data_IF_713046060032
#
_entry.id   IF_713046060032
#
_cell.length_a   1.000
_cell.length_b   1.000
_cell.length_c   1.000
_cell.angle_alpha   90.00
_cell.angle_beta   90.00
_cell.angle_gamma   90.00
#
_symmetry.space_group_name_H-M   'P 1'
#
loop_
_entity.id
_entity.type
_entity.pdbx_description
1 polymer ?
#
# COMPACT_ATOMS: atom_id res chain seq x y z
N UNK A 1 12.21 65.34 35.89
CA UNK A 1 13.92 65.08 35.34
C UNK A 1 13.34 63.39 35.18
N UNK A 2 13.32 63.01 33.69
CA UNK A 2 14.28 61.89 33.73
C UNK A 2 15.23 61.36 34.06
N UNK A 3 16.16 60.16 33.66
CA UNK A 3 15.89 58.81 33.26
C UNK A 3 16.69 57.59 34.41
N UNK A 4 16.18 56.39 33.39
CA UNK A 4 17.31 55.12 34.23
C UNK A 4 16.39 54.10 35.00
N UNK A 5 16.43 52.84 34.28
CA UNK A 5 16.98 51.59 33.83
C UNK A 5 16.31 50.93 33.56
N UNK A 6 15.47 49.92 33.16
CA UNK A 6 15.92 48.72 31.61
C UNK A 6 16.76 47.72 32.59
N UNK A 7 15.99 46.67 32.20
CA UNK A 7 16.41 45.62 31.67
C UNK A 7 15.70 44.09 31.77
N UNK A 8 14.76 44.10 30.25
CA UNK A 8 13.92 42.99 30.09
C UNK A 8 14.79 41.74 29.74
N UNK A 9 14.38 40.72 30.42
CA UNK A 9 14.54 39.02 29.72
C UNK A 9 14.57 38.69 28.42
N UNK A 10 16.22 38.24 28.13
CA UNK A 10 16.15 37.95 26.74
C UNK A 10 15.52 36.38 26.10
N UNK A 11 14.56 36.88 25.33
CA UNK A 11 13.56 36.09 24.82
C UNK A 11 14.35 34.90 24.18
N UNK A 12 14.78 33.38 24.18
CA UNK A 12 15.03 32.90 23.16
C UNK A 12 14.63 32.56 21.51
N UNK A 13 15.22 32.98 21.11
CA UNK A 13 15.10 32.72 19.47
C UNK A 13 15.64 31.25 19.41
N UNK A 14 14.60 30.25 19.52
CA UNK A 14 14.93 29.36 18.29
C UNK A 14 14.44 29.59 17.12
N UNK A 15 15.62 29.21 16.35
CA UNK A 15 14.93 29.12 14.62
C UNK A 15 14.21 27.85 13.87
N UNK A 16 13.05 28.36 13.69
CA UNK A 16 12.00 27.23 13.46
C UNK A 16 12.90 27.16 11.98
N UNK A 17 13.21 25.64 11.86
CA UNK A 17 13.85 24.39 10.77
C UNK A 17 12.50 24.52 10.17
N UNK A 18 12.15 25.49 9.64
CA UNK A 18 11.16 24.97 8.54
C UNK A 18 11.30 24.14 7.71
N UNK A 19 11.30 22.52 7.76
CA UNK A 19 11.61 21.15 6.61
C UNK A 19 10.66 21.66 5.71
N UNK A 20 11.03 22.46 4.69
CA UNK A 20 10.24 22.66 3.46
C UNK A 20 10.47 21.00 2.40
N UNK A 21 9.69 20.03 2.65
CA UNK A 21 9.71 19.20 2.06
C UNK A 21 9.84 19.65 0.49
N UNK A 22 10.75 18.84 -0.26
CA UNK A 22 11.31 19.07 -1.57
C UNK A 22 10.61 19.16 -2.51
N UNK A 23 9.66 19.27 -3.89
CA UNK A 23 9.05 19.14 -4.87
C UNK A 23 9.72 17.78 -5.63
N UNK A 24 9.00 16.49 -5.88
CA UNK A 24 9.33 15.83 -6.23
C UNK A 24 9.79 14.62 -5.65
N UNK A 25 9.92 14.55 -3.94
CA UNK A 25 10.22 13.52 -3.35
C UNK A 25 9.15 12.20 -3.12
N UNK A 26 9.24 11.02 -4.00
CA UNK A 26 8.60 10.02 -4.00
C UNK A 26 7.53 9.73 -2.96
N UNK A 27 6.00 9.64 -3.15
CA UNK A 27 5.32 9.77 -1.71
C UNK A 27 5.85 8.21 -1.34
N UNK A 28 5.48 8.74 -0.01
CA UNK A 28 5.86 7.98 1.07
C UNK A 28 4.94 6.48 0.89
N UNK A 29 3.95 6.04 0.24
CA UNK A 29 3.31 5.13 -0.44
C UNK A 29 4.65 4.63 -1.53
N UNK A 30 4.81 4.97 -2.39
CA UNK A 30 6.06 4.14 -3.60
C UNK A 30 7.31 3.76 -2.67
N UNK A 31 7.54 4.46 -2.23
CA UNK A 31 8.68 3.88 -1.37
C UNK A 31 8.55 3.02 -0.52
N UNK A 32 7.56 2.60 0.44
CA UNK A 32 7.00 1.65 1.23
C UNK A 32 7.22 0.42 -0.14
N UNK A 33 5.69 0.56 -0.88
CA UNK A 33 5.74 -0.62 -1.95
C UNK A 33 7.04 -0.85 -2.80
N UNK A 34 7.83 0.18 -3.17
CA UNK A 34 9.26 0.06 -3.82
C UNK A 34 10.13 -1.61 -2.66
N UNK A 35 9.83 -0.87 -1.52
CA UNK A 35 10.44 -1.66 -0.13
C UNK A 35 9.72 -3.12 -0.28
N UNK A 36 8.46 -3.23 0.40
CA UNK A 36 7.80 -4.33 0.41
C UNK A 36 8.13 -5.33 -0.64
N UNK A 37 8.35 -4.52 -2.50
CA UNK A 37 8.23 -6.00 -3.40
C UNK A 37 9.64 -6.25 -3.68
N UNK A 38 10.90 -5.57 -3.00
CA UNK A 38 12.10 -5.92 -2.97
C UNK A 38 12.23 -7.21 -2.24
N UNK A 39 11.59 -6.72 -0.70
CA UNK A 39 11.83 -7.72 0.23
C UNK A 39 11.37 -9.06 0.20
N UNK A 40 9.91 -9.05 -0.83
CA UNK A 40 9.47 -9.91 -1.33
C UNK A 40 9.71 -10.78 -2.24
N UNK A 41 10.58 -9.96 -3.23
CA UNK A 41 11.61 -10.93 -4.10
C UNK A 41 12.83 -11.50 -3.57
N UNK A 42 13.45 -10.71 -2.79
CA UNK A 42 14.52 -11.04 -1.95
C UNK A 42 14.17 -12.73 -1.19
N UNK A 43 13.07 -12.40 -0.26
CA UNK A 43 12.55 -14.30 0.25
C UNK A 43 12.35 -14.89 -0.60
N UNK A 44 11.98 -14.76 -1.84
CA UNK A 44 11.24 -15.40 -3.12
C UNK A 44 12.36 -16.33 -3.47
N UNK A 45 13.53 -14.99 -4.15
CA UNK A 45 14.96 -15.95 -4.50
C UNK A 45 15.74 -16.75 -3.51
N UNK A 46 15.77 -16.43 -2.13
CA UNK A 46 16.17 -17.17 -1.17
C UNK A 46 15.58 -18.65 -1.05
N UNK A 47 14.10 -18.63 -0.45
CA UNK A 47 13.47 -19.60 -0.54
C UNK A 47 13.33 -20.86 -1.97
N UNK A 48 13.70 -20.18 -2.60
CA UNK A 48 13.62 -20.73 -4.44
C UNK A 48 15.24 -21.35 -4.70
N UNK A 49 15.87 -20.46 -4.04
CA UNK A 49 17.35 -20.81 -4.43
C UNK A 49 17.62 -20.52 -5.75
N UNK A 50 16.98 -19.36 -6.30
CA UNK A 50 17.42 -18.97 -7.69
C UNK A 50 18.44 -18.13 -8.19
N UNK A 51 18.57 -18.60 -9.45
CA UNK A 51 19.86 -17.76 -10.15
C UNK A 51 19.43 -16.40 -10.51
N UNK A 52 20.52 -15.49 -10.63
CA UNK A 52 20.60 -14.00 -10.81
C UNK A 52 19.84 -13.54 -12.09
N UNK A 53 19.90 -14.29 -13.34
CA UNK A 53 18.89 -14.01 -14.09
C UNK A 53 17.51 -14.84 -13.98
N UNK A 54 16.63 -15.85 -13.49
CA UNK A 54 15.97 -16.42 -13.01
C UNK A 54 15.40 -15.20 -11.55
N UNK A 55 15.78 -14.64 -10.47
CA UNK A 55 15.51 -13.90 -10.10
C UNK A 55 14.77 -12.49 -11.17
N UNK A 56 15.56 -11.98 -11.93
CA UNK A 56 15.49 -10.72 -12.53
C UNK A 56 14.42 -11.17 -13.76
N UNK A 57 14.27 -12.32 -14.01
CA UNK A 57 12.61 -12.75 -15.04
C UNK A 57 11.88 -12.85 -14.06
N UNK A 58 11.96 -13.15 -12.82
CA UNK A 58 10.69 -13.50 -12.01
C UNK A 58 10.17 -12.10 -11.22
N UNK A 59 10.96 -11.35 -11.16
CA UNK A 59 10.54 -9.74 -10.46
C UNK A 59 10.48 -8.93 -11.71
N UNK A 60 10.70 -9.07 -13.08
CA UNK A 60 9.76 -8.58 -14.02
C UNK A 60 7.89 -9.11 -14.29
N UNK A 61 7.85 -10.10 -14.25
CA UNK A 61 7.02 -10.90 -14.05
C UNK A 61 6.06 -10.69 -13.18
N UNK A 62 6.58 -10.53 -11.96
CA UNK A 62 5.45 -10.00 -11.08
C UNK A 62 5.53 -8.88 -11.04
N UNK A 63 6.56 -7.35 -11.44
CA UNK A 63 6.29 -6.27 -11.80
C UNK A 63 4.77 -6.12 -12.52
N UNK A 64 4.41 -7.04 -13.97
CA UNK A 64 3.64 -6.67 -14.70
C UNK A 64 2.08 -6.98 -13.81
N UNK A 65 2.29 -8.27 -13.34
CA UNK A 65 0.84 -8.55 -12.52
C UNK A 65 0.84 -7.53 -11.10
N UNK A 66 1.47 -7.00 -10.79
CA UNK A 66 1.31 -5.96 -9.93
C UNK A 66 0.67 -4.25 -10.40
N UNK A 67 1.16 -4.58 -11.72
CA UNK A 67 0.61 -3.57 -12.61
C UNK A 67 -1.06 -3.86 -12.47
N UNK A 68 -1.19 -4.64 -12.43
CA UNK A 68 -2.41 -5.32 -13.44
C UNK A 68 -3.31 -5.24 -12.03
N UNK A 69 -2.67 -5.34 -10.84
CA UNK A 69 -3.03 -5.73 -9.46
C UNK A 69 -3.89 -4.22 -9.11
N UNK A 70 -3.12 -3.22 -9.07
CA UNK A 70 -3.66 -1.77 -8.92
C UNK A 70 -4.99 -1.39 -8.95
N UNK A 71 -5.59 -1.29 -10.23
CA UNK A 71 -6.75 -0.76 -10.57
C UNK A 71 -7.82 -1.53 -10.03
N UNK A 72 -7.39 -2.88 -9.73
CA UNK A 72 -8.61 -3.83 -8.84
C UNK A 72 -8.59 -3.55 -7.36
N UNK A 73 -7.34 -3.19 -6.35
CA UNK A 73 -7.17 -2.73 -5.02
C UNK A 73 -7.90 -1.47 -5.57
N UNK A 74 -7.93 -0.42 -5.99
CA UNK A 74 -8.57 1.13 -6.22
C UNK A 74 -9.83 0.61 -6.47
N UNK A 75 -10.51 0.12 -7.24
CA UNK A 75 -11.60 0.32 -7.39
C UNK A 75 -12.53 -1.15 -6.31
N UNK A 76 -11.87 -1.60 -5.34
CA UNK A 76 -12.27 -2.50 -4.13
C UNK A 76 -12.20 -1.09 -2.97
N UNK A 77 -11.51 -0.37 -2.69
CA UNK A 77 -10.87 0.55 -2.24
C UNK A 77 -12.59 1.73 -2.39
N UNK A 78 -12.22 2.17 -3.30
CA UNK A 78 -13.74 3.21 -3.40
C UNK A 78 -15.04 2.51 -3.13
N UNK A 79 -14.95 1.22 -3.79
CA UNK A 79 -16.68 0.84 -3.28
C UNK A 79 -16.62 0.62 -1.99
N UNK A 80 -15.43 0.23 -0.97
CA UNK A 80 -15.67 -0.26 0.07
C UNK A 80 -15.89 1.37 0.81
N UNK A 81 -15.11 2.78 0.36
CA UNK A 81 -15.40 3.67 1.00
C UNK A 81 -17.07 4.01 0.63
N UNK A 82 -17.54 4.13 -0.58
CA UNK A 82 -18.79 4.10 -0.83
C UNK A 82 -19.69 3.19 0.04
N UNK A 83 -19.69 2.22 0.35
CA UNK A 83 -20.40 1.19 1.57
C UNK A 83 -20.18 2.13 2.92
N UNK A 84 -19.00 2.01 3.11
CA UNK A 84 -18.96 3.23 4.55
C UNK A 84 -19.50 4.13 4.82
N UNK A 85 -20.08 5.26 3.17
CA UNK A 85 -20.76 6.23 3.61
C UNK A 85 -22.25 5.59 3.79
N UNK A 86 -22.30 4.79 2.80
CA UNK A 86 -23.73 4.61 2.56
C UNK A 86 -24.43 3.96 4.32
N UNK A 87 -23.44 3.30 4.81
CA UNK A 87 -23.69 2.63 5.95
C UNK A 87 -23.64 3.90 7.27
N UNK A 88 -23.30 5.12 7.03
CA UNK A 88 -23.44 6.18 7.86
C UNK A 88 -24.31 6.98 7.70
N UNK A 89 -25.54 6.90 6.30
CA UNK A 89 -27.09 7.55 6.36
C UNK A 89 -26.48 8.53 5.09
N UNK A 90 -25.44 8.18 4.49
CA UNK A 90 -25.32 9.55 3.15
C UNK A 90 -26.42 9.20 1.88
N UNK A 91 -27.45 9.76 1.83
CA UNK A 91 -28.48 9.35 0.97
C UNK A 91 -27.79 9.51 -0.77
N UNK A 92 -26.85 9.90 -1.02
CA UNK A 92 -26.23 9.62 -2.14
C UNK A 92 -25.68 8.58 -2.42
N UNK A 93 -24.71 8.26 -1.19
CA UNK A 93 -24.12 6.71 -1.49
C UNK A 93 -24.88 5.65 -1.39
N UNK A 94 -26.24 5.63 -0.34
CA UNK A 94 -27.42 4.91 -0.09
C UNK A 94 -28.07 4.57 -1.55
N UNK A 95 -27.97 5.34 -2.62
CA UNK A 95 -28.55 4.83 -3.77
C UNK A 95 -27.66 3.89 -4.81
N UNK A 96 -26.22 3.59 -4.29
CA UNK A 96 -25.41 3.17 -5.22
C UNK A 96 -24.62 1.67 -4.59
N UNK A 97 -25.08 1.15 -3.17
CA UNK A 97 -25.03 0.44 -2.43
C UNK A 97 -25.12 -1.02 -3.25
N UNK A 98 -26.09 -1.58 -3.91
CA UNK A 98 -25.69 -2.67 -4.39
C UNK A 98 -25.00 -2.63 -5.73
N UNK A 99 -24.76 -1.34 -6.27
CA UNK A 99 -23.19 -1.83 -7.19
C UNK A 99 -22.16 -1.51 -6.78
N UNK A 100 -22.03 -1.07 -5.78
CA UNK A 100 -20.76 -0.64 -4.57
C UNK A 100 -20.12 -2.32 -4.38
N UNK A 101 -21.56 -3.15 -3.90
CA UNK A 101 -21.17 -4.49 -3.19
C UNK A 101 -21.06 -5.21 -4.68
N UNK A 102 -21.70 -5.20 -5.96
CA UNK A 102 -21.43 -5.78 -6.88
C UNK A 102 -19.95 -5.90 -7.73
N UNK A 103 -19.25 -4.53 -7.58
CA UNK A 103 -18.07 -4.35 -7.87
C UNK A 103 -16.61 -4.74 -7.20
N UNK A 104 -17.19 -4.78 -5.91
CA UNK A 104 -16.53 -5.41 -4.95
C UNK A 104 -16.26 -7.41 -5.40
N UNK A 105 -17.17 -7.54 -5.48
CA UNK A 105 -17.32 -9.06 -5.55
C UNK A 105 -16.58 -9.65 -7.20
N UNK A 106 -16.79 -8.69 -7.96
CA UNK A 106 -15.95 -8.71 -9.24
C UNK A 106 -14.70 -8.68 -9.11
N UNK A 107 -14.46 -7.62 -8.50
CA UNK A 107 -12.92 -7.39 -8.92
C UNK A 107 -12.11 -8.17 -7.82
N UNK A 108 -12.79 -8.69 -6.41
CA UNK A 108 -12.35 -9.81 -5.80
C UNK A 108 -12.17 -10.77 -7.04
N UNK A 109 -12.74 -11.21 -7.89
CA UNK A 109 -13.19 -12.33 -8.47
C UNK A 109 -11.50 -12.32 -9.42
N UNK A 110 -11.60 -10.88 -10.05
CA UNK A 110 -10.56 -10.71 -10.57
C UNK A 110 -9.17 -11.16 -9.98
N UNK A 111 -9.07 -10.39 -8.97
CA UNK A 111 -8.13 -10.17 -8.22
C UNK A 111 -7.40 -11.53 -8.08
N UNK A 112 -8.37 -12.61 -7.18
CA UNK A 112 -8.17 -14.33 -7.84
C UNK A 112 -7.68 -14.75 -8.97
N UNK A 113 -8.19 -14.65 -9.95
CA UNK A 113 -8.19 -15.22 -10.91
C UNK A 113 -6.68 -14.73 -11.81
N UNK A 114 -6.04 -13.30 -11.54
CA UNK A 114 -4.82 -12.75 -11.51
C UNK A 114 -3.90 -13.58 -10.72
N UNK A 115 -3.68 -13.56 -9.04
CA UNK A 115 -3.42 -14.36 -8.98
C UNK A 115 -2.94 -15.83 -9.03
N UNK A 116 -3.88 -16.63 -9.50
CA UNK A 116 -3.51 -18.01 -10.08
C UNK A 116 -2.72 -17.90 -11.49
N UNK A 117 -3.20 -16.65 -12.36
CA UNK A 117 -2.31 -16.34 -13.21
C UNK A 117 -0.86 -16.17 -13.28
N UNK A 118 -0.69 -15.77 -12.52
CA UNK A 118 0.72 -15.16 -11.87
C UNK A 118 1.38 -16.21 -11.18
N UNK A 119 0.90 -17.01 -10.12
CA UNK A 119 1.50 -18.60 -9.95
C UNK A 119 1.87 -19.26 -11.28
N UNK A 120 0.63 -19.34 -12.25
CA UNK A 120 1.32 -20.36 -13.74
C UNK A 120 2.13 -19.68 -14.37
N UNK A 121 2.18 -18.82 -14.50
CA UNK A 121 3.32 -17.51 -15.39
C UNK A 121 4.72 -17.67 -14.52
N UNK A 122 4.85 -17.98 -13.05
CA UNK A 122 6.26 -18.03 -12.49
C UNK A 122 6.73 -19.54 -12.41
N UNK A 123 5.44 -20.41 -12.45
CA UNK A 123 5.46 -21.90 -12.08
C UNK A 123 6.25 -22.23 -13.43
N UNK A 124 6.10 -21.78 -14.55
CA UNK A 124 5.89 -22.48 -15.84
C UNK A 124 7.51 -23.38 -16.10
N UNK A 125 8.66 -22.61 -15.82
CA UNK A 125 9.82 -23.11 -15.62
C UNK A 125 10.82 -23.76 -14.60
N UNK A 126 9.58 -23.89 -13.22
CA UNK A 126 10.25 -24.49 -12.35
C UNK A 126 10.11 -26.00 -12.09
N UNK A 127 10.76 -26.57 -11.46
CA UNK A 127 10.75 -27.85 -10.74
C UNK A 127 9.22 -28.22 -10.07
N UNK A 128 9.48 -29.43 -9.81
CA UNK A 128 7.96 -29.46 -8.86
C UNK A 128 7.79 -29.08 -8.05
N UNK A 129 9.29 -29.41 -6.86
CA UNK A 129 9.65 -29.36 -5.79
C UNK A 129 9.48 -27.52 -5.37
N UNK A 130 10.35 -26.84 -6.36
CA UNK A 130 10.40 -25.20 -6.28
C UNK A 130 8.66 -24.80 -6.92
N UNK A 131 8.01 -25.47 -7.46
CA UNK A 131 6.63 -24.92 -7.68
C UNK A 131 5.94 -25.03 -6.29
N UNK A 132 5.73 -25.85 -5.50
CA UNK A 132 5.42 -26.46 -4.20
C UNK A 132 6.11 -25.44 -2.74
N UNK A 133 6.80 -25.13 -3.32
CA UNK A 133 7.50 -23.73 -2.25
C UNK A 133 6.81 -22.38 -3.20
N UNK A 134 6.75 -22.78 -4.01
CA UNK A 134 6.34 -20.95 -4.63
C UNK A 134 4.63 -20.74 -4.17
N UNK A 135 4.42 -22.11 -4.57
CA UNK A 135 3.05 -22.30 -3.86
C UNK A 135 2.66 -21.12 -2.43
N UNK A 136 3.33 -22.24 -1.59
CA UNK A 136 3.25 -21.83 -0.05
C UNK A 136 3.71 -20.81 0.40
N UNK A 137 5.03 -19.55 -0.63
CA UNK A 137 5.49 -18.32 -0.02
C UNK A 137 4.13 -17.25 -0.72
N UNK A 138 3.37 -17.58 -1.82
CA UNK A 138 2.44 -16.72 -2.53
C UNK A 138 1.41 -17.23 -1.42
N UNK A 139 1.02 -17.95 -0.96
CA UNK A 139 0.02 -18.16 -0.20
C UNK A 139 0.52 -17.26 0.96
N UNK A 140 1.64 -17.12 1.84
CA UNK A 140 1.80 -16.57 3.48
C UNK A 140 1.56 -14.90 2.49
N UNK A 141 2.19 -14.76 1.51
CA UNK A 141 2.03 -13.28 1.47
C UNK A 141 0.84 -12.51 0.83
N UNK A 142 -0.44 -13.76 -0.11
CA UNK A 142 -1.49 -12.69 -0.92
C UNK A 142 -2.09 -12.33 0.51
N UNK A 143 -2.44 -12.77 1.85
CA UNK A 143 -3.08 -12.42 2.19
C UNK A 143 -3.01 -11.19 3.22
N UNK A 144 -1.84 -10.87 3.25
CA UNK A 144 -1.22 -9.90 4.24
C UNK A 144 -1.40 -8.49 3.95
N UNK A 145 -1.55 -8.27 2.27
CA UNK A 145 -1.27 -7.17 1.73
C UNK A 145 -2.89 -6.19 1.72
N UNK A 146 -3.66 -7.15 1.52
CA UNK A 146 -5.56 -6.07 2.20
C UNK A 146 -5.55 -5.79 2.89
N UNK A 147 -5.27 -6.92 4.22
CA UNK A 147 -5.32 -6.14 5.57
C UNK A 147 -4.81 -4.73 5.73
N UNK A 148 -3.38 -5.22 5.10
CA UNK A 148 -2.38 -4.10 6.17
C UNK A 148 -2.74 -2.56 5.11
N UNK A 149 -3.57 -2.47 3.49
CA UNK A 149 -3.84 -1.19 3.13
C UNK A 149 -4.89 -0.90 3.88
N UNK A 150 -6.27 -1.32 4.59
CA UNK A 150 -6.91 -1.01 5.64
C UNK A 150 -6.56 -0.60 6.71
N UNK A 151 -5.50 -1.03 7.25
CA UNK A 151 -4.90 -0.31 8.59
C UNK A 151 -4.35 0.66 8.18
N UNK A 152 -3.02 0.99 7.11
CA UNK A 152 -2.56 2.23 7.04
C UNK A 152 -3.73 3.18 6.71
N UNK A 153 -4.81 3.38 5.90
CA UNK A 153 -5.52 4.41 6.04
C UNK A 153 -6.67 4.73 7.39
N UNK A 154 -6.64 3.65 8.54
CA UNK A 154 -7.04 4.12 9.65
C UNK A 154 -6.20 4.72 10.14
N UNK A 155 -4.80 4.56 10.66
CA UNK A 155 -3.62 5.42 10.72
C UNK A 155 -3.58 7.07 10.37
N UNK A 156 -3.46 7.21 9.16
CA UNK A 156 -3.70 8.40 8.53
C UNK A 156 -5.03 9.66 8.83
N UNK A 157 -6.20 8.52 9.01
CA UNK A 157 -7.22 9.73 9.78
C UNK A 157 -6.98 9.80 11.06
N UNK A 158 -6.48 8.92 12.04
CA UNK A 158 -6.27 9.32 13.67
C UNK A 158 -5.15 10.50 13.78
N UNK A 159 -4.29 10.48 12.69
CA UNK A 159 -3.29 11.73 12.71
C UNK A 159 -3.84 13.14 12.36
N UNK A 160 -4.84 12.93 11.69
CA UNK A 160 -5.27 14.22 11.09
C UNK A 160 -6.61 14.94 12.04
N UNK A 161 -7.12 13.77 12.95
CA UNK A 161 -8.41 14.06 14.12
C UNK A 161 -7.35 14.66 15.15
N UNK A 162 -6.23 14.56 15.80
CA UNK A 162 -4.74 14.80 16.72
C UNK A 162 -4.42 16.68 16.57
N UNK A 163 -5.13 16.53 15.00
CA UNK A 163 -4.59 18.12 14.94
C UNK A 163 -5.34 18.55 14.53
N UNK A 164 -6.39 19.63 15.36
CA UNK A 164 -7.11 20.69 15.39
C UNK A 164 -6.96 21.27 16.83
N UNK A 165 -6.53 22.75 16.54
CA UNK A 165 -5.94 23.55 17.89
C UNK A 165 -7.22 23.88 18.80
#
# INVERSE_FOLDING_TARGET
>A
MKPLRLLVLPLLLLPLVTRAAPPGAPDASERAEKRTRMMRMLSLAEELELNEAQTLKMADTMRQFDERRRPLLEQVRESAQLLKKAAKGDAAAQAQVDQAVQRVFEARAQLTALERDLYQALAKDLPPQKRAQLAISLARHGGRKEANLMKSDREGRHARMRWKP
#
